data_IF_649850685953
#
_entry.id   IF_649850685953
#
_cell.length_a   1.000
_cell.length_b   1.000
_cell.length_c   1.000
_cell.angle_alpha   90.00
_cell.angle_beta   90.00
_cell.angle_gamma   90.00
#
_symmetry.space_group_name_H-M   'P 1'
#
loop_
_entity.id
_entity.type
_entity.pdbx_description
1 polymer ?
#
# COMPACT_ATOMS: atom_id res chain seq x y z
N UNK A 1 -13.59 10.63 16.66
CA UNK A 1 -12.05 10.15 15.45
C UNK A 1 -12.16 8.77 15.10
N UNK A 2 -12.92 8.72 13.99
CA UNK A 2 -12.25 7.16 13.23
C UNK A 2 -11.48 7.84 11.83
N UNK A 3 -11.01 7.56 11.86
CA UNK A 3 -9.78 7.41 10.88
C UNK A 3 -9.27 5.90 10.13
N UNK A 4 -9.11 5.86 9.21
CA UNK A 4 -8.73 4.51 8.57
C UNK A 4 -7.41 4.43 8.30
N UNK A 5 -6.95 3.14 8.80
CA UNK A 5 -5.64 3.24 7.91
C UNK A 5 -4.81 1.63 6.80
N UNK A 6 -4.60 2.46 5.98
CA UNK A 6 -4.31 1.66 5.08
C UNK A 6 -2.94 0.61 4.86
N UNK A 7 -2.69 -0.39 4.66
CA UNK A 7 -0.83 -1.05 4.97
C UNK A 7 -0.38 -1.91 3.65
N UNK A 8 0.42 -2.03 3.28
CA UNK A 8 0.90 -2.87 1.94
C UNK A 8 2.51 -3.37 2.43
N UNK A 9 2.60 -4.47 1.86
CA UNK A 9 3.55 -5.50 2.36
C UNK A 9 4.14 -5.95 0.98
N UNK A 10 5.29 -7.22 0.76
CA UNK A 10 5.57 -7.75 0.18
C UNK A 10 5.09 -7.68 -1.57
N UNK A 11 5.21 -6.62 -1.82
CA UNK A 11 5.64 -5.45 -3.66
C UNK A 11 7.05 -5.45 -4.14
N UNK A 12 7.92 -5.62 -3.10
CA UNK A 12 9.36 -6.03 -3.98
C UNK A 12 9.63 -6.52 -5.04
N UNK A 13 10.35 -6.55 -5.62
CA UNK A 13 10.82 -7.49 -6.73
C UNK A 13 12.13 -7.60 -7.35
N UNK A 14 12.81 -8.44 -7.47
CA UNK A 14 14.29 -8.39 -8.20
C UNK A 14 14.76 -7.51 -9.16
N UNK A 15 13.99 -7.26 -10.22
CA UNK A 15 13.85 -6.83 -11.40
C UNK A 15 14.05 -5.15 -11.53
N UNK A 16 13.41 -4.59 -9.96
CA UNK A 16 13.27 -3.28 -9.54
C UNK A 16 11.73 -3.10 -9.16
N UNK A 17 11.74 -2.11 -8.18
CA UNK A 17 9.94 -1.98 -7.43
C UNK A 17 10.38 -2.19 -5.62
N UNK A 18 10.65 -1.22 -5.01
CA UNK A 18 10.43 -1.53 -3.43
C UNK A 18 9.33 -1.36 -2.97
N UNK A 19 8.95 -2.11 -1.83
CA UNK A 19 7.42 -2.04 -1.01
C UNK A 19 7.00 -0.13 -0.80
N UNK A 20 8.07 0.43 -0.63
CA UNK A 20 8.33 1.84 -0.20
C UNK A 20 7.56 2.50 -1.88
N UNK A 21 8.08 2.18 -2.68
CA UNK A 21 8.24 3.05 -4.15
C UNK A 21 6.53 2.34 -4.65
N UNK A 22 6.06 1.23 -4.23
CA UNK A 22 4.94 1.03 -4.80
C UNK A 22 4.29 1.75 -3.92
N UNK A 23 4.26 1.52 -2.51
CA UNK A 23 3.53 2.32 -1.86
C UNK A 23 3.40 3.70 -2.29
N UNK A 24 4.32 4.14 -2.42
CA UNK A 24 4.40 5.60 -2.38
C UNK A 24 3.28 6.23 -3.91
N UNK A 25 3.67 5.14 -5.34
CA UNK A 25 2.45 5.68 -6.41
C UNK A 25 1.30 5.53 -5.86
N UNK A 26 0.73 4.55 -5.13
CA UNK A 26 -0.02 4.07 -4.91
C UNK A 26 -0.86 5.23 -3.76
N UNK A 27 -0.16 5.98 -2.63
CA UNK A 27 -0.48 7.67 -2.58
C UNK A 27 -0.71 8.48 -3.16
N UNK A 28 -0.26 8.58 -3.87
CA UNK A 28 0.08 9.80 -5.13
C UNK A 28 -1.34 9.16 -5.60
N UNK A 29 -2.10 8.46 -6.25
CA UNK A 29 -3.31 8.15 -6.92
C UNK A 29 -4.18 8.33 -6.01
N UNK A 30 -4.46 8.08 -5.08
CA UNK A 30 -5.54 8.11 -4.33
C UNK A 30 -6.90 9.63 -4.37
N UNK A 31 -7.79 8.67 -4.24
CA UNK A 31 -9.18 10.28 -4.90
C UNK A 31 -8.48 11.52 -4.37
N UNK A 32 -9.12 12.70 -4.46
CA UNK A 32 -8.90 14.09 -3.93
C UNK A 32 -9.59 14.06 -2.63
N UNK A 33 -10.44 13.59 -2.18
CA UNK A 33 -11.82 13.54 -1.47
C UNK A 33 -10.60 12.76 -0.08
N UNK A 34 -9.72 12.23 -0.43
CA UNK A 34 -8.72 11.43 0.45
C UNK A 34 -7.79 12.19 1.20
N UNK A 35 -7.09 12.08 2.44
CA UNK A 35 -6.10 12.57 2.49
C UNK A 35 -4.87 11.71 3.85
N UNK A 36 -3.36 12.04 3.29
CA UNK A 36 -2.87 11.02 3.84
C UNK A 36 -2.35 11.81 5.31
N UNK A 37 -2.42 11.62 6.37
CA UNK A 37 -2.02 12.03 7.97
C UNK A 37 -1.05 11.98 8.17
N UNK A 38 -0.44 10.17 8.04
CA UNK A 38 0.77 9.75 8.68
C UNK A 38 1.06 9.04 7.71
N UNK A 39 2.49 8.74 7.80
CA UNK A 39 2.95 7.59 7.06
C UNK A 39 3.90 6.94 7.92
N UNK A 40 3.93 5.08 7.66
CA UNK A 40 5.00 4.84 8.70
C UNK A 40 5.47 3.37 7.71
N UNK A 41 6.68 3.33 8.35
CA UNK A 41 7.82 1.92 7.71
C UNK A 41 7.66 1.10 8.99
N UNK A 42 7.47 -0.05 8.80
CA UNK A 42 7.08 -0.54 9.73
C UNK A 42 8.20 -2.28 9.30
N UNK A 43 9.30 -2.36 10.40
CA UNK A 43 10.24 -3.13 10.49
C UNK A 43 9.44 -4.68 11.17
N UNK A 44 9.56 -5.94 10.35
CA UNK A 44 9.02 -7.26 10.80
C UNK A 44 10.27 -8.24 11.18
N UNK A 45 9.99 -9.28 11.50
CA UNK A 45 11.16 -10.05 12.45
C UNK A 45 12.36 -10.06 11.15
N UNK A 46 13.16 -10.06 11.20
CA UNK A 46 14.76 -9.48 10.35
C UNK A 46 14.67 -11.23 9.79
N UNK A 47 14.57 -12.65 10.98
CA UNK A 47 15.27 -13.72 10.54
C UNK A 47 13.84 -14.67 9.99
N UNK A 48 13.07 -14.04 9.27
CA UNK A 48 12.43 -14.87 8.35
C UNK A 48 12.92 -14.90 7.31
N UNK A 49 12.35 -16.49 6.92
CA UNK A 49 12.50 -17.75 6.22
C UNK A 49 12.77 -17.18 4.46
N UNK A 50 11.73 -16.68 4.60
CA UNK A 50 11.07 -16.01 3.30
C UNK A 50 11.06 -14.68 3.34
N UNK A 51 12.05 -13.60 3.63
CA UNK A 51 11.79 -12.08 3.28
C UNK A 51 12.49 -11.52 2.25
N UNK A 52 11.82 -10.72 2.08
CA UNK A 52 13.09 -9.32 0.85
C UNK A 52 14.45 -8.89 2.06
N UNK A 53 14.95 -8.24 0.72
CA UNK A 53 15.88 -7.29 1.47
C UNK A 53 15.40 -6.33 2.52
N UNK A 54 14.97 -6.27 3.18
CA UNK A 54 14.75 -5.27 4.70
C UNK A 54 13.57 -5.71 5.29
N UNK A 55 12.56 -6.74 4.90
CA UNK A 55 11.85 -7.33 5.67
C UNK A 55 10.58 -6.04 6.17
N UNK A 56 10.07 -5.15 5.52
CA UNK A 56 9.31 -4.24 5.79
C UNK A 56 7.82 -3.93 5.13
N UNK A 57 6.82 -3.36 5.60
CA UNK A 57 5.78 -3.42 5.50
C UNK A 57 5.30 -1.58 6.16
N UNK A 58 4.44 -0.94 4.96
CA UNK A 58 4.16 0.41 4.68
C UNK A 58 2.98 0.25 5.02
N UNK A 59 2.53 1.84 6.15
CA UNK A 59 1.48 1.80 6.63
C UNK A 59 1.09 3.57 6.23
N UNK A 60 0.00 4.10 6.13
CA UNK A 60 -0.55 5.35 5.87
C UNK A 60 -2.13 5.37 6.84
N UNK A 61 -2.03 6.38 7.20
CA UNK A 61 -3.44 6.81 7.97
C UNK A 61 -4.34 7.74 7.26
N UNK A 62 -5.80 7.53 6.94
CA UNK A 62 -6.27 8.14 5.60
C UNK A 62 -7.40 8.88 6.74
N UNK A 63 -7.77 10.03 6.29
CA UNK A 63 -9.05 10.31 6.55
C UNK A 63 -9.92 10.82 4.86
N UNK A 64 -11.10 10.69 5.89
CA UNK A 64 -12.38 10.98 4.38
C UNK A 64 -12.59 12.73 4.80
N UNK A 65 -12.71 13.05 3.30
CA UNK A 65 -13.06 14.55 3.09
C UNK A 65 -14.59 14.69 2.29
N UNK A 66 -15.07 15.82 3.08
CA UNK A 66 -16.69 16.24 1.75
C UNK A 66 -15.83 16.83 0.73
N UNK A 67 -17.00 17.63 -0.16
CA UNK A 67 -16.30 18.45 -1.29
C UNK A 67 -16.14 19.66 -0.76
N UNK A 68 -15.83 20.08 0.31
CA UNK A 68 -15.61 21.42 1.09
C UNK A 68 -14.38 21.10 1.90
N UNK A 69 -13.84 19.62 1.73
CA UNK A 69 -12.51 19.54 2.21
C UNK A 69 -12.35 19.28 3.65
N UNK A 70 -13.99 19.18 4.57
CA UNK A 70 -13.59 18.46 5.78
C UNK A 70 -13.63 17.40 6.11
N UNK A 71 -13.63 17.19 7.17
CA UNK A 71 -13.47 15.67 7.65
C UNK A 71 -14.87 15.33 7.62
N UNK A 72 -15.28 13.91 7.07
CA UNK A 72 -16.45 13.36 7.48
C UNK A 72 -17.16 12.63 8.52
N UNK A 73 -18.00 13.36 9.02
CA UNK A 73 -18.16 12.89 10.56
C UNK A 73 -19.26 12.07 10.53
N UNK A 74 -20.20 12.36 9.79
CA UNK A 74 -21.77 11.87 9.34
C UNK A 74 -21.20 10.48 9.23
N UNK A 75 -21.91 9.65 9.41
CA UNK A 75 -22.38 7.84 9.35
C UNK A 75 -22.73 7.52 7.61
N UNK A 76 -23.62 8.29 7.12
CA UNK A 76 -24.31 7.51 6.06
C UNK A 76 -22.95 8.24 4.81
N UNK A 77 -22.50 9.57 5.09
CA UNK A 77 -21.90 10.18 4.10
C UNK A 77 -20.41 8.94 4.36
N UNK A 78 -19.98 8.62 5.35
CA UNK A 78 -19.41 8.12 5.41
C UNK A 78 -18.57 6.78 5.04
N UNK A 79 -20.02 6.14 5.23
CA UNK A 79 -19.75 4.30 4.39
C UNK A 79 -20.06 4.68 2.76
N UNK A 80 -20.34 5.76 2.33
CA UNK A 80 -20.49 5.67 0.73
C UNK A 80 -19.20 6.53 0.44
N UNK A 81 -18.57 7.70 1.34
CA UNK A 81 -17.16 7.34 0.85
C UNK A 81 -15.97 6.44 1.12
N UNK A 82 -16.16 5.48 2.13
CA UNK A 82 -15.79 4.34 2.01
C UNK A 82 -15.46 3.27 1.08
N UNK A 83 -17.15 3.14 0.52
CA UNK A 83 -17.34 1.82 -0.58
C UNK A 83 -16.25 2.37 -1.70
N UNK A 84 -16.82 4.09 -2.16
CA UNK A 84 -16.12 4.81 -3.02
C UNK A 84 -14.14 4.52 -2.90
N UNK A 85 -13.92 4.57 -1.93
CA UNK A 85 -12.26 4.19 -1.45
C UNK A 85 -11.99 2.96 -2.10
N UNK A 86 -12.85 1.84 -1.17
CA UNK A 86 -12.63 0.71 -1.45
C UNK A 86 -12.47 0.05 -2.84
N UNK A 87 -12.96 0.67 -3.92
CA UNK A 87 -13.84 0.38 -5.40
C UNK A 87 -12.24 0.75 -5.96
N UNK A 88 -12.02 2.00 -5.54
CA UNK A 88 -10.55 2.65 -6.28
C UNK A 88 -9.52 1.88 -5.98
N UNK A 89 -9.52 1.05 -4.56
CA UNK A 89 -8.06 0.48 -4.27
C UNK A 89 -7.88 -0.72 -4.93
N UNK A 90 -9.69 -1.50 -5.58
CA UNK A 90 -9.52 -2.28 -5.72
C UNK A 90 -9.28 -2.40 -7.40
N UNK A 91 -9.65 -1.47 -7.77
CA UNK A 91 -9.30 -1.13 -9.09
C UNK A 91 -7.51 -1.20 -9.66
N UNK A 92 -6.93 0.02 -8.60
CA UNK A 92 -5.74 -0.06 -8.56
C UNK A 92 -4.80 -0.85 -8.19
N UNK A 93 -5.32 -2.10 -7.00
CA UNK A 93 -4.72 -3.37 -6.87
C UNK A 93 -4.40 -4.01 -8.28
N UNK A 94 -5.84 -4.44 -9.03
CA UNK A 94 -5.79 -5.14 -10.27
C UNK A 94 -5.20 -4.71 -11.59
N UNK A 95 -5.04 -3.63 -11.16
CA UNK A 95 -4.23 -2.58 -12.37
C UNK A 95 -2.42 -2.60 -12.18
N UNK A 96 -2.41 -2.36 -11.23
CA UNK A 96 -0.66 -1.96 -10.79
C UNK A 96 -0.28 -2.53 -9.84
N UNK A 97 -0.64 -3.64 -8.88
CA UNK A 97 -0.19 -4.20 -7.93
C UNK A 97 -0.27 -5.86 -8.23
N UNK A 98 -1.34 -6.43 -8.62
CA UNK A 98 -1.67 -7.62 -8.67
C UNK A 98 -0.72 -8.12 -10.27
N UNK A 99 -0.59 -7.18 -10.89
CA UNK A 99 0.27 -7.63 -12.23
C UNK A 99 1.79 -8.27 -11.81
N UNK A 100 2.37 -7.31 -10.73
CA UNK A 100 3.87 -7.32 -10.55
C UNK A 100 3.85 -9.13 -9.25
N UNK A 101 2.93 -9.43 -8.89
CA UNK A 101 2.75 -11.25 -8.22
C UNK A 101 3.52 -12.09 -9.37
N UNK A 102 4.37 -12.83 -8.99
CA UNK A 102 5.02 -13.38 -9.65
C UNK A 102 6.57 -13.49 -10.80
N UNK A 103 6.51 -11.87 -10.63
CA UNK A 103 8.30 -11.93 -11.42
C UNK A 103 9.19 -12.11 -10.52
N UNK A 104 9.71 -13.61 -10.64
CA UNK A 104 10.70 -14.12 -9.99
C UNK A 104 12.08 -14.32 -10.72
N UNK A 105 12.58 -13.08 -10.81
CA UNK A 105 14.25 -13.11 -11.69
C UNK A 105 15.53 -13.73 -10.97
N UNK A 106 16.20 -14.48 -11.32
CA UNK A 106 17.31 -14.58 -10.45
C UNK A 106 18.01 -13.49 -10.36
N UNK A 107 19.05 -13.58 -9.00
CA UNK A 107 19.42 -12.29 -8.77
C UNK A 107 21.41 -12.77 -9.19
N UNK A 108 21.61 -12.01 -10.19
CA UNK A 108 23.22 -12.30 -10.83
C UNK A 108 24.16 -11.98 -9.75
N UNK A 109 24.33 -11.37 -8.61
CA UNK A 109 25.13 -11.07 -7.88
C UNK A 109 25.08 -11.99 -6.34
N UNK A 110 24.27 -13.25 -6.54
CA UNK A 110 23.81 -13.87 -4.84
C UNK A 110 23.33 -15.40 -5.78
N UNK A 111 23.96 -16.30 -4.85
CA UNK A 111 23.56 -17.53 -5.08
C UNK A 111 22.38 -17.87 -4.29
N UNK A 112 22.15 -16.90 -3.87
CA UNK A 112 21.29 -17.50 -2.58
C UNK A 112 19.78 -17.51 -3.47
N UNK A 113 18.54 -18.76 -3.02
CA UNK A 113 17.56 -18.73 -3.68
C UNK A 113 16.74 -18.12 -3.65
N UNK A 114 16.28 -17.18 -4.45
CA UNK A 114 14.92 -16.26 -4.17
C UNK A 114 13.46 -17.44 -4.10
N UNK A 115 12.89 -16.72 -3.29
CA UNK A 115 11.52 -17.12 -2.40
C UNK A 115 10.15 -16.21 -2.59
N UNK A 116 9.37 -16.17 -3.65
CA UNK A 116 8.38 -15.17 -3.15
C UNK A 116 7.26 -15.37 -1.77
#
# INVERSE_FOLDING_TARGET
MNMGWLGLDDTDTVAGGCTTFVFHQLLENLPVNVSVTETRLVRLWPLAKKRTRGNAAMAAELVLLDDDGNIIVDGEQKELATQSLLQHLDNWWNEHIAPLKGAVEQSTHNDRPQVP
#
